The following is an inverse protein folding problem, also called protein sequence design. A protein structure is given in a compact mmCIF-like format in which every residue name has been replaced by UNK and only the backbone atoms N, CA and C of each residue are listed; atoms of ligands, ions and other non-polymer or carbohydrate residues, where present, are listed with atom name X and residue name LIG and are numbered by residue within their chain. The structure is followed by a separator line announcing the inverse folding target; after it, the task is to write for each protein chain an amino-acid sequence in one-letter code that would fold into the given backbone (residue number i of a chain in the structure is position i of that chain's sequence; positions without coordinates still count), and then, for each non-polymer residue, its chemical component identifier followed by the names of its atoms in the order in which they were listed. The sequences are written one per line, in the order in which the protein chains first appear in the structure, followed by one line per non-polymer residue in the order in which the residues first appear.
data_IF_535191483557
#
_entry.id   IF_535191483557
#
_cell.length_a   1.000
_cell.length_b   1.000
_cell.length_c   1.000
_cell.angle_alpha   90.00
_cell.angle_beta   90.00
_cell.angle_gamma   90.00
#
_symmetry.space_group_name_H-M   'P 1'
#
loop_
_entity.id
_entity.type
_entity.pdbx_description
1 polymer ?
#
# COMPACT_ATOMS: atom_id res chain seq x y z
N UNK A 1 -13.64 39.50 21.79
CA UNK A 1 -14.75 38.91 22.01
C UNK A 1 -14.01 37.67 23.21
N UNK A 2 -14.64 37.42 23.75
CA UNK A 2 -14.06 36.14 24.94
C UNK A 2 -14.71 34.59 24.24
N UNK A 3 -13.57 33.77 24.03
CA UNK A 3 -14.15 32.62 23.45
C UNK A 3 -15.32 31.95 24.51
N UNK A 4 -16.45 31.17 23.89
CA UNK A 4 -17.10 30.22 24.77
C UNK A 4 -16.68 28.83 25.19
N UNK A 5 -15.90 28.95 26.39
CA UNK A 5 -15.15 27.70 26.81
C UNK A 5 -15.84 26.78 27.53
N UNK A 6 -15.79 25.75 27.19
CA UNK A 6 -16.87 24.58 28.24
C UNK A 6 -15.58 23.89 28.70
N UNK A 7 -15.03 23.93 29.61
CA UNK A 7 -13.76 23.18 30.45
C UNK A 7 -14.65 22.10 30.69
N UNK A 8 -14.71 20.47 30.44
CA UNK A 8 -15.72 19.50 31.20
C UNK A 8 -14.42 19.19 32.26
N UNK A 9 -13.10 19.52 32.60
CA UNK A 9 -12.54 19.24 33.73
C UNK A 9 -12.45 20.75 34.64
N UNK A 10 -12.30 20.80 35.68
CA UNK A 10 -12.56 22.03 36.41
C UNK A 10 -10.51 22.12 36.90
N UNK A 11 -10.22 23.58 36.52
CA UNK A 11 -8.67 23.83 36.87
C UNK A 11 -7.84 24.07 35.53
N UNK A 12 -8.46 23.60 34.36
CA UNK A 12 -7.92 23.81 33.55
C UNK A 12 -8.48 24.78 32.32
N UNK A 13 -9.07 25.60 32.28
CA UNK A 13 -9.85 26.74 31.53
C UNK A 13 -8.60 27.81 30.89
N UNK A 14 -7.67 28.04 32.56
CA UNK A 14 -6.33 29.09 32.09
C UNK A 14 -5.46 28.27 31.07
N UNK A 15 -5.16 27.20 30.59
CA UNK A 15 -4.28 26.76 29.80
C UNK A 15 -5.05 26.42 28.22
N UNK A 16 -5.80 26.79 27.98
CA UNK A 16 -7.21 26.58 27.32
C UNK A 16 -7.15 28.09 26.52
N UNK A 17 -6.92 28.57 27.34
CA UNK A 17 -7.44 30.40 27.39
C UNK A 17 -5.80 31.32 26.52
N UNK A 18 -4.83 30.25 27.19
CA UNK A 18 -3.57 30.76 27.25
C UNK A 18 -3.05 29.93 25.10
N UNK A 19 -3.55 28.94 25.23
CA UNK A 19 -3.59 28.15 23.76
C UNK A 19 -4.07 29.24 22.57
N UNK A 20 -5.48 29.74 23.12
CA UNK A 20 -6.00 30.34 22.00
C UNK A 20 -5.48 31.52 21.60
N UNK A 21 -4.78 32.07 22.53
CA UNK A 21 -3.82 33.50 22.51
C UNK A 21 -2.42 32.89 22.00
N UNK A 22 -2.21 32.06 20.96
CA UNK A 22 -1.15 31.70 20.68
C UNK A 22 0.11 31.32 20.97
N UNK A 23 0.05 31.22 22.54
CA UNK A 23 1.30 30.56 23.54
C UNK A 23 0.88 29.17 24.05
N UNK A 24 0.66 28.64 22.69
CA UNK A 24 0.66 26.98 23.16
C UNK A 24 1.95 26.46 22.77
N UNK A 25 3.22 26.57 23.92
CA UNK A 25 4.38 25.71 24.00
C UNK A 25 4.47 24.38 23.42
N UNK A 26 4.63 24.14 22.13
CA UNK A 26 3.75 22.68 21.60
C UNK A 26 5.12 22.66 20.38
N UNK A 27 4.77 20.86 19.99
CA UNK A 27 5.49 20.36 18.45
C UNK A 27 4.23 20.76 17.73
N UNK A 28 4.21 21.42 16.23
CA UNK A 28 2.89 20.49 15.48
C UNK A 28 2.95 19.49 15.18
N UNK A 29 2.15 18.02 15.49
CA UNK A 29 2.76 16.44 15.26
C UNK A 29 1.87 16.33 14.11
N UNK A 30 0.86 17.09 13.82
CA UNK A 30 0.04 17.28 12.22
C UNK A 30 -0.39 18.57 12.43
N UNK A 31 -0.93 18.57 10.75
CA UNK A 31 -1.49 19.83 10.29
C UNK A 31 -2.05 19.13 8.82
N UNK A 32 -3.54 20.02 8.55
CA UNK A 32 -3.52 19.80 7.16
C UNK A 32 -5.38 20.67 7.04
N UNK A 33 -5.67 21.29 6.22
CA UNK A 33 -6.76 22.18 6.16
C UNK A 33 -7.96 21.79 6.74
N UNK A 34 -8.10 20.01 7.38
CA UNK A 34 -8.77 20.17 8.50
C UNK A 34 -8.96 20.08 9.63
N UNK A 35 -7.46 19.75 9.94
CA UNK A 35 -7.37 19.91 11.32
C UNK A 35 -6.08 20.45 11.69
N UNK A 36 -5.10 20.54 13.06
CA UNK A 36 -4.14 20.96 13.74
C UNK A 36 -4.10 19.62 15.13
N UNK A 37 -2.61 19.05 15.11
CA UNK A 37 -2.81 18.58 16.43
C UNK A 37 -1.06 19.09 16.96
N UNK A 38 -0.90 19.45 18.20
CA UNK A 38 -0.32 19.75 18.39
C UNK A 38 0.23 18.78 20.38
N UNK A 39 1.07 18.37 20.11
CA UNK A 39 1.98 17.85 21.35
C UNK A 39 2.52 19.28 22.06
N UNK A 40 1.66 19.10 23.42
CA UNK A 40 2.10 20.31 24.76
C UNK A 40 3.64 19.87 25.59
N UNK A 41 4.64 20.75 24.98
CA UNK A 41 5.81 20.49 26.01
C UNK A 41 5.81 20.45 27.56
N UNK A 42 6.22 19.20 28.10
CA UNK A 42 6.27 19.35 29.32
C UNK A 42 5.21 18.92 30.25
N UNK A 43 3.75 19.02 29.02
CA UNK A 43 2.13 18.75 30.16
C UNK A 43 1.94 17.37 29.99
N UNK A 44 2.69 16.20 28.77
CA UNK A 44 1.52 15.16 28.71
C UNK A 44 0.09 15.41 27.78
N UNK A 45 0.29 16.60 27.17
CA UNK A 45 -1.09 16.39 26.86
C UNK A 45 -0.71 16.79 25.02
N UNK A 46 -1.63 16.10 24.47
CA UNK A 46 -2.13 16.75 22.89
C UNK A 46 -3.64 17.34 23.09
N UNK A 47 -3.03 18.70 22.10
CA UNK A 47 -4.35 19.59 21.57
C UNK A 47 -4.65 19.47 20.29
N UNK A 48 -5.75 19.02 19.80
CA UNK A 48 -6.04 18.90 18.76
C UNK A 48 -7.32 20.16 18.33
N UNK A 49 -7.27 20.61 17.15
CA UNK A 49 -7.92 21.87 16.67
C UNK A 49 -8.94 21.31 15.37
N UNK A 50 -10.07 21.67 14.86
CA UNK A 50 -10.85 21.09 13.90
C UNK A 50 -11.27 22.77 13.65
N UNK A 51 -11.02 22.65 12.02
CA UNK A 51 -11.16 23.81 11.15
C UNK A 51 -12.96 23.98 12.15
N UNK A 52 -13.40 26.07 12.37
CA UNK A 52 -14.56 25.86 11.86
C UNK A 52 -16.08 25.26 11.44
N UNK A 53 -16.52 24.52 11.72
CA UNK A 53 -18.48 24.17 11.15
C UNK A 53 -19.49 24.34 11.39
N UNK A 54 -20.58 24.97 10.48
CA UNK A 54 -21.83 25.40 10.98
C UNK A 54 -22.07 24.32 11.78
N UNK A 55 -22.55 24.68 12.92
CA UNK A 55 -23.35 23.64 13.89
C UNK A 55 -22.67 22.41 14.03
N UNK A 56 -21.43 22.34 14.12
CA UNK A 56 -21.19 20.86 14.12
C UNK A 56 -19.81 21.19 15.56
N UNK A 57 -20.17 20.74 16.68
CA UNK A 57 -19.11 20.41 17.40
C UNK A 57 -18.12 18.99 17.18
N UNK A 58 -16.83 19.05 16.51
CA UNK A 58 -16.06 18.10 16.55
C UNK A 58 -15.61 17.69 17.59
N UNK A 59 -14.76 18.60 18.10
CA UNK A 59 -13.93 17.74 19.59
C UNK A 59 -14.88 17.61 20.78
N UNK A 60 -15.85 18.29 21.00
CA UNK A 60 -17.03 17.62 21.85
C UNK A 60 -17.44 15.94 21.50
N UNK A 61 -18.09 15.89 20.40
CA UNK A 61 -18.32 14.73 19.46
C UNK A 61 -17.52 13.64 20.00
N UNK A 62 -15.94 14.04 19.79
CA UNK A 62 -15.24 13.17 19.96
C UNK A 62 -14.21 13.03 21.48
N UNK A 63 -14.17 14.02 21.82
CA UNK A 63 -14.78 13.55 23.90
C UNK A 63 -15.32 12.54 23.78
N UNK A 64 -16.69 12.63 23.88
CA UNK A 64 -17.67 12.37 24.21
C UNK A 64 -17.60 10.28 23.52
N UNK A 65 -17.28 10.37 22.29
CA UNK A 65 -16.95 8.89 21.64
C UNK A 65 -15.72 8.18 22.90
N UNK A 66 -14.65 9.08 22.86
CA UNK A 66 -13.46 8.79 23.80
C UNK A 66 -13.77 7.96 25.08
N UNK A 67 -15.34 9.24 25.70
CA UNK A 67 -15.23 8.63 27.11
C UNK A 67 -16.25 7.31 27.01
N UNK A 68 -17.00 7.42 25.98
CA UNK A 68 -17.95 5.86 25.93
C UNK A 68 -16.92 4.90 25.53
N UNK A 69 -15.61 5.10 24.67
CA UNK A 69 -14.85 3.61 24.63
C UNK A 69 -13.97 3.56 26.17
N UNK A 70 -13.87 4.96 26.85
CA UNK A 70 -13.25 4.11 27.95
C UNK A 70 -14.21 3.59 28.89
N UNK A 71 -15.67 3.98 28.86
CA UNK A 71 -16.45 3.35 29.77
C UNK A 71 -16.74 1.96 29.37
N UNK A 72 -16.50 1.76 27.95
CA UNK A 72 -16.55 0.24 27.64
C UNK A 72 -15.65 -0.52 27.69
N UNK A 73 -14.29 -0.29 28.16
CA UNK A 73 -13.13 -0.79 28.74
C UNK A 73 -11.96 -0.56 27.29
N UNK A 74 -12.35 0.02 26.18
CA UNK A 74 -11.75 -0.11 25.10
C UNK A 74 -10.31 1.57 25.58
N UNK A 75 -9.19 0.50 25.37
CA UNK A 75 -8.20 1.78 25.98
C UNK A 75 -7.94 2.65 24.36
N UNK A 76 -7.86 3.79 25.22
CA UNK A 76 -7.86 5.16 24.39
C UNK A 76 -7.40 6.33 25.41
N UNK A 77 -6.83 7.47 24.43
CA UNK A 77 -6.43 8.14 25.07
C UNK A 77 -7.64 9.00 26.03
N UNK A 78 -7.54 9.41 27.44
CA UNK A 78 -8.28 10.25 28.20
C UNK A 78 -8.69 11.73 27.77
N UNK A 79 -10.06 12.03 27.42
CA UNK A 79 -10.21 13.32 27.15
C UNK A 79 -10.10 14.20 28.69
N UNK A 80 -9.33 15.09 28.34
CA UNK A 80 -9.26 16.08 29.24
C UNK A 80 -9.94 17.45 29.33
N UNK A 81 -10.34 18.07 28.20
CA UNK A 81 -11.12 19.21 27.94
C UNK A 81 -11.55 18.93 26.50
N UNK A 82 -12.93 19.77 26.05
CA UNK A 82 -13.01 20.80 24.83
C UNK A 82 -13.35 22.29 24.99
N UNK A 83 -12.82 22.79 24.04
CA UNK A 83 -13.60 24.36 23.84
C UNK A 83 -13.60 24.49 22.13
N UNK A 84 -14.70 25.84 22.78
CA UNK A 84 -14.69 26.57 21.21
C UNK A 84 -14.63 28.71 20.73
N UNK A 85 -14.29 28.47 19.86
CA UNK A 85 -13.98 30.17 19.54
C UNK A 85 -14.58 30.32 17.64
N UNK A 86 -14.17 31.48 17.34
CA UNK A 86 -14.25 31.58 16.15
C UNK A 86 -13.55 30.94 15.28
N UNK A 87 -12.19 30.51 15.79
CA UNK A 87 -11.51 29.93 15.14
C UNK A 87 -11.63 27.95 14.97
N UNK A 88 -12.40 27.56 15.42
CA UNK A 88 -12.64 26.26 15.64
C UNK A 88 -13.47 25.72 16.79
N UNK A 89 -13.07 24.43 16.94
CA UNK A 89 -12.93 23.50 18.16
C UNK A 89 -12.02 22.54 18.73
N UNK A 90 -11.48 22.64 20.13
CA UNK A 90 -10.56 22.25 20.49
C UNK A 90 -10.86 20.85 21.42
N UNK A 91 -10.29 19.66 21.52
CA UNK A 91 -10.20 18.76 22.16
C UNK A 91 -8.42 18.46 22.78
N UNK A 92 -9.01 18.46 23.88
CA UNK A 92 -7.48 18.23 24.84
C UNK A 92 -7.22 16.63 25.38
N UNK A 93 -6.29 15.87 25.08
CA UNK A 93 -5.91 14.27 25.47
C UNK A 93 -4.99 14.26 26.05
N UNK A 94 -5.02 13.77 27.20
CA UNK A 94 -3.71 12.43 27.65
C UNK A 94 -2.85 12.60 26.76
N UNK A 95 -1.06 12.86 26.96
CA UNK A 95 -0.30 11.90 26.07
C UNK A 95 -0.32 10.14 26.55
N UNK A 96 -0.61 9.60 25.78
CA UNK A 96 0.15 8.33 26.52
C UNK A 96 1.82 8.04 26.03
N UNK A 97 2.30 8.02 26.92
CA UNK A 97 3.90 8.76 26.82
C UNK A 97 4.63 7.74 26.71
N UNK A 98 5.32 7.57 25.98
CA UNK A 98 6.64 6.45 25.80
C UNK A 98 5.89 5.39 24.29
N UNK A 99 4.41 5.66 23.67
CA UNK A 99 3.95 4.91 22.73
C UNK A 99 3.86 5.20 21.23
N UNK A 100 4.35 3.98 20.80
CA UNK A 100 4.74 4.79 18.73
C UNK A 100 3.28 3.80 18.59
N UNK A 101 2.86 4.23 17.29
CA UNK A 101 2.22 3.82 16.47
C UNK A 101 2.22 2.26 15.58
N UNK A 102 1.37 1.70 16.02
CA UNK A 102 1.42 -0.10 15.40
C UNK A 102 2.05 -0.09 14.02
N UNK A 103 1.69 0.83 13.18
CA UNK A 103 2.20 1.12 11.22
C UNK A 103 3.76 1.42 11.51
N UNK A 104 4.48 2.22 12.04
CA UNK A 104 5.85 2.77 12.32
C UNK A 104 6.05 0.88 12.48
N UNK A 105 5.86 0.20 13.44
CA UNK A 105 6.78 -0.74 14.50
C UNK A 105 6.66 -1.56 13.64
N UNK A 106 5.24 -2.30 12.76
CA UNK A 106 5.21 -3.08 11.53
C UNK A 106 6.46 -2.87 10.54
N UNK A 107 6.22 -1.44 10.21
CA UNK A 107 7.11 -0.82 8.66
C UNK A 107 9.04 -0.88 9.07
N UNK A 108 9.36 -0.67 10.40
CA UNK A 108 10.27 -0.85 10.90
C UNK A 108 10.64 -2.14 11.21
N UNK A 109 9.72 -3.10 10.93
CA UNK A 109 10.25 -4.62 11.18
C UNK A 109 10.81 -4.69 12.54
N UNK A 110 9.94 -4.01 13.80
CA UNK A 110 10.70 -4.59 14.82
C UNK A 110 9.72 -5.81 15.78
N UNK A 111 10.90 -6.28 16.59
CA UNK A 111 10.96 -7.58 16.93
C UNK A 111 9.01 -8.04 17.38
N UNK A 112 9.04 -9.21 17.60
CA UNK A 112 7.91 -9.27 18.03
C UNK A 112 6.20 -8.97 17.27
N UNK A 113 6.39 -8.38 15.42
CA UNK A 113 5.70 -8.30 14.95
C UNK A 113 3.95 -9.43 15.08
N UNK A 114 4.21 -10.74 15.16
CA UNK A 114 3.30 -11.51 15.36
C UNK A 114 2.11 -11.22 16.61
N UNK A 115 3.11 -11.27 17.61
CA UNK A 115 2.40 -10.55 19.24
C UNK A 115 1.76 -9.01 18.75
N UNK A 116 2.13 -8.65 18.30
CA UNK A 116 1.16 -7.13 17.93
C UNK A 116 -0.05 -7.47 16.79
N UNK A 117 0.38 -7.99 15.99
CA UNK A 117 -0.97 -8.52 15.29
C UNK A 117 -1.91 -9.18 16.16
N UNK A 118 -1.56 -9.93 17.20
CA UNK A 118 -2.26 -10.92 18.16
C UNK A 118 -2.87 -9.68 18.86
N UNK A 119 -2.39 -8.81 19.33
CA UNK A 119 -3.38 -7.88 20.27
C UNK A 119 -3.99 -6.83 19.26
N UNK A 120 -3.90 -6.70 18.30
CA UNK A 120 -4.47 -4.99 17.54
C UNK A 120 -6.10 -6.15 17.33
N UNK A 121 -5.67 -7.62 16.69
CA UNK A 121 -6.76 -8.34 16.80
C UNK A 121 -7.79 -8.35 17.78
N UNK A 122 -7.15 -8.64 19.29
CA UNK A 122 -8.02 -8.36 20.48
C UNK A 122 -8.58 -7.65 20.88
N UNK A 123 -7.93 -6.19 20.57
CA UNK A 123 -8.09 -4.70 20.71
C UNK A 123 -9.50 -4.41 19.73
N UNK A 124 -9.85 -5.18 18.10
CA UNK A 124 -10.46 -4.84 17.50
C UNK A 124 -11.68 -5.45 17.81
N UNK A 125 -11.35 -6.69 18.68
CA UNK A 125 -12.42 -7.44 18.59
C UNK A 125 -13.46 -7.36 20.23
N UNK A 126 -12.49 -6.97 20.97
CA UNK A 126 -13.25 -6.08 21.79
C UNK A 126 -13.73 -4.60 21.27
N UNK A 127 -13.32 -4.07 20.94
CA UNK A 127 -14.06 -2.73 19.78
C UNK A 127 -15.52 -3.39 19.29
N UNK A 128 -15.52 -3.69 18.78
CA UNK A 128 -16.48 -4.72 17.87
C UNK A 128 -17.85 -5.43 19.09
N UNK A 129 -17.51 -6.08 19.90
CA UNK A 129 -17.86 -6.63 20.87
C UNK A 129 -18.73 -5.86 21.87
N UNK A 130 -18.16 -4.18 22.13
CA UNK A 130 -18.21 -3.44 22.85
C UNK A 130 -19.46 -2.50 21.57
N UNK A 131 -19.92 -2.74 20.56
CA UNK A 131 -20.55 -2.29 19.98
C UNK A 131 -19.90 -0.92 18.83
N UNK A 132 -18.65 -0.98 19.05
CA UNK A 132 -18.02 0.13 18.19
C UNK A 132 -17.62 -0.28 16.72
N UNK A 133 -18.22 0.37 15.92
CA UNK A 133 -17.68 0.53 14.46
C UNK A 133 -16.70 1.99 14.03
N UNK A 134 -15.51 1.20 13.97
CA UNK A 134 -14.22 2.60 13.99
C UNK A 134 -13.78 2.25 12.28
N UNK A 135 -14.46 3.20 11.39
CA UNK A 135 -14.18 3.54 10.08
C UNK A 135 -13.25 3.59 9.66
N UNK A 136 -12.41 4.25 10.19
CA UNK A 136 -10.59 4.96 10.11
C UNK A 136 -9.65 3.69 10.82
N UNK A 137 -9.79 2.43 11.50
CA UNK A 137 -9.05 2.08 12.60
C UNK A 137 -8.43 1.25 11.54
N UNK A 138 -7.25 1.92 10.78
CA UNK A 138 -6.10 1.62 10.90
C UNK A 138 -4.71 1.22 11.80
N UNK A 139 -3.74 0.24 11.45
CA UNK A 139 -2.73 0.26 12.29
C UNK A 139 -1.60 1.83 12.70
N UNK A 140 -2.29 2.39 11.75
CA UNK A 140 -1.57 4.01 12.15
C UNK A 140 -2.10 5.18 12.98
N UNK A 141 -3.53 4.27 13.51
CA UNK A 141 -4.24 4.81 14.24
C UNK A 141 -4.54 4.05 16.05
N UNK A 142 -3.39 3.10 15.78
CA UNK A 142 -3.30 2.52 16.98
C UNK A 142 -1.98 3.12 17.90
N UNK A 143 -1.78 3.11 19.02
CA UNK A 143 -0.83 3.49 19.93
C UNK A 143 -0.28 2.09 19.87
N UNK A 144 1.20 1.66 20.70
CA UNK A 144 1.58 0.57 21.17
C UNK A 144 2.15 1.52 22.34
N UNK A 145 2.38 1.13 23.64
CA UNK A 145 3.08 1.25 24.80
C UNK A 145 3.39 -0.33 25.64
N UNK A 146 4.41 -0.36 25.34
CA UNK A 146 4.98 -2.45 25.70
C UNK A 146 4.31 -2.86 24.85
N UNK A 147 3.03 -3.65 25.14
CA UNK A 147 2.22 -4.51 24.79
C UNK A 147 0.56 -4.45 24.59
N UNK A 148 0.23 -2.66 25.50
CA UNK A 148 -1.24 -2.33 25.39
C UNK A 148 -1.22 -1.33 24.20
N UNK A 149 -2.31 -1.89 23.63
CA UNK A 149 -2.89 -1.06 22.70
C UNK A 149 -4.12 0.05 22.61
N UNK A 150 -3.95 1.15 21.98
CA UNK A 150 -5.08 2.36 21.98
C UNK A 150 -5.49 2.71 21.00
N UNK A 151 -6.40 2.50 20.95
CA UNK A 151 -7.41 3.22 19.69
C UNK A 151 -7.03 4.68 19.31
N UNK A 152 -6.80 5.53 18.12
CA UNK A 152 -6.42 6.74 18.34
C UNK A 152 -7.79 7.28 17.33
N UNK A 153 -7.82 8.76 16.94
CA UNK A 153 -8.62 9.59 16.02
C UNK A 153 -9.93 8.99 15.99
N UNK A 154 -10.89 8.75 16.95
CA UNK A 154 -12.15 8.32 17.00
C UNK A 154 -13.46 8.74 16.16
N UNK A 155 -13.65 10.10 15.83
CA UNK A 155 -14.07 10.72 15.11
C UNK A 155 -14.73 10.28 13.98
N UNK A 156 -14.41 9.42 13.55
CA UNK A 156 -15.22 8.46 12.53
C UNK A 156 -16.13 7.32 13.20
N UNK A 157 -15.49 7.17 14.54
CA UNK A 157 -16.53 5.67 15.23
C UNK A 157 -17.68 6.02 15.12
N UNK A 158 -18.13 4.91 15.63
CA UNK A 158 -20.19 4.92 15.57
C UNK A 158 -20.48 3.86 16.30
N UNK A 159 -21.55 3.90 17.40
CA UNK A 159 -21.77 3.11 18.65
C UNK A 159 -23.23 2.31 17.71
N UNK A 160 -23.41 1.24 17.91
CA UNK A 160 -24.51 0.35 17.40
C UNK A 160 -24.08 -1.33 17.31
N UNK A 161 -25.07 -2.03 17.10
CA UNK A 161 -24.92 -3.19 16.82
C UNK A 161 -24.25 -3.60 15.41
N UNK A 162 -22.82 -3.95 15.44
CA UNK A 162 -22.34 -4.19 14.41
C UNK A 162 -22.87 -5.87 14.08
N UNK A 163 -23.28 -6.14 12.51
CA UNK A 163 -23.76 -7.18 11.75
C UNK A 163 -21.80 -8.01 11.56
N UNK A 164 -22.19 -8.88 10.85
CA UNK A 164 -20.97 -9.30 10.74
C UNK A 164 -20.00 -9.25 9.84
N UNK A 165 -21.12 -8.93 8.68
CA UNK A 165 -20.46 -8.05 7.66
C UNK A 165 -19.43 -6.89 7.53
N UNK A 166 -20.40 -5.93 8.67
CA UNK A 166 -19.58 -4.77 9.17
C UNK A 166 -18.46 -5.31 10.06
N UNK A 167 -18.32 -6.25 10.29
CA UNK A 167 -17.28 -6.68 11.48
C UNK A 167 -16.26 -6.97 10.62
N UNK A 168 -16.11 -7.66 9.66
CA UNK A 168 -15.67 -8.07 8.31
C UNK A 168 -15.05 -7.40 7.66
N UNK A 169 -15.70 -6.68 7.55
CA UNK A 169 -15.01 -5.16 6.59
C UNK A 169 -13.84 -4.65 8.01
N UNK A 170 -14.20 -3.95 8.89
CA UNK A 170 -13.25 -3.46 9.74
C UNK A 170 -11.71 -4.62 9.71
N UNK A 171 -12.00 -5.29 9.97
CA UNK A 171 -10.70 -6.72 10.11
C UNK A 171 -10.20 -6.34 8.92
N UNK A 172 -10.94 -6.40 7.32
CA UNK A 172 -10.09 -6.03 6.15
C UNK A 172 -9.54 -4.94 6.43
N UNK A 173 -10.11 -3.72 6.86
CA UNK A 173 -9.52 -2.89 6.93
C UNK A 173 -8.03 -2.41 7.37
N UNK A 174 -8.23 -2.72 8.57
CA UNK A 174 -7.34 -3.03 9.49
C UNK A 174 -6.01 -3.78 9.46
N UNK A 175 -6.05 -4.95 8.35
CA UNK A 175 -5.34 -5.96 7.47
C UNK A 175 -4.51 -4.82 6.49
N UNK A 176 -5.23 -4.44 5.94
CA UNK A 176 -5.22 -3.17 4.43
C UNK A 176 -3.91 -2.66 4.47
N UNK A 177 -4.11 -1.94 6.49
CA UNK A 177 -3.08 -1.02 6.56
C UNK A 177 -1.21 -1.78 6.80
N UNK A 178 -1.36 -3.39 6.93
CA UNK A 178 -0.23 -3.74 6.65
C UNK A 178 0.16 -5.01 6.44
N UNK A 179 -0.65 -5.57 5.42
CA UNK A 179 -0.78 -6.92 4.59
C UNK A 179 0.33 -6.71 3.66
N UNK A 180 0.85 -5.82 3.16
CA UNK A 180 1.90 -5.78 2.13
C UNK A 180 3.11 -5.47 2.88
N UNK A 181 3.55 -5.37 4.18
CA UNK A 181 5.06 -5.30 4.93
C UNK A 181 4.70 -6.98 5.82
N UNK A 182 4.24 -7.56 5.87
CA UNK A 182 4.06 -8.47 6.75
C UNK A 182 4.04 -9.93 5.87
N UNK A 183 4.40 -11.23 6.39
CA UNK A 183 3.90 -12.03 5.29
C UNK A 183 1.93 -12.21 5.28
N UNK A 184 2.13 -13.25 4.37
CA UNK A 184 0.43 -13.30 4.19
C UNK A 184 0.16 -14.13 5.19
N UNK A 185 1.16 -15.76 5.85
CA UNK A 185 0.47 -15.87 6.81
C UNK A 185 0.36 -15.43 8.34
N UNK A 186 1.10 -14.33 8.05
CA UNK A 186 0.90 -13.55 9.72
C UNK A 186 -0.88 -12.81 9.68
N UNK A 187 -0.79 -12.36 8.33
CA UNK A 187 -2.46 -11.84 7.82
C UNK A 187 -3.28 -12.77 8.09
N UNK A 188 -3.07 -14.01 7.69
CA UNK A 188 -3.81 -15.60 8.49
C UNK A 188 -4.25 -15.53 9.87
N UNK A 189 -2.80 -15.28 10.29
CA UNK A 189 -2.83 -15.44 11.86
C UNK A 189 -3.54 -14.44 12.98
N UNK A 190 -3.42 -12.96 12.10
CA UNK A 190 -4.38 -12.08 12.59
C UNK A 190 -5.75 -12.44 12.72
N UNK A 191 -6.36 -12.44 11.03
CA UNK A 191 -7.76 -13.02 11.19
C UNK A 191 -8.02 -14.53 11.87
N UNK A 192 -7.49 -15.08 12.49
CA UNK A 192 -7.59 -16.64 13.37
C UNK A 192 -7.35 -15.93 15.23
N UNK A 193 -6.96 -14.82 15.24
CA UNK A 193 -6.91 -14.43 16.50
C UNK A 193 -8.09 -13.53 17.05
N UNK A 194 -7.94 -12.54 15.36
CA UNK A 194 -9.69 -11.71 15.84
C UNK A 194 -10.84 -12.73 15.82
N UNK A 195 -11.10 -14.18 15.68
CA UNK A 195 -11.73 -15.09 15.66
C UNK A 195 -12.42 -16.03 14.56
N UNK A 196 -12.18 -15.67 12.92
CA UNK A 196 -12.31 -16.06 12.10
C UNK A 196 -12.04 -17.42 11.91
N UNK A 197 -12.42 -18.57 12.13
CA UNK A 197 -11.74 -19.94 12.06
C UNK A 197 -12.14 -21.17 10.99
N UNK A 198 -13.77 -20.42 10.26
CA UNK A 198 -13.75 -21.45 9.16
C UNK A 198 -13.49 -21.08 8.05
N UNK A 199 -13.56 -21.86 6.96
CA UNK A 199 -13.33 -21.33 5.70
C UNK A 199 -13.97 -20.24 4.99
N UNK A 200 -15.06 -20.35 5.25
CA UNK A 200 -16.13 -19.23 4.53
C UNK A 200 -15.74 -17.70 4.47
N UNK A 201 -15.71 -17.59 6.06
CA UNK A 201 -14.96 -16.43 6.75
C UNK A 201 -13.84 -15.79 6.49
N UNK A 202 -12.72 -17.22 6.57
CA UNK A 202 -11.36 -16.42 5.93
C UNK A 202 -11.60 -16.02 4.16
N UNK A 203 -12.49 -16.81 3.63
CA UNK A 203 -12.61 -16.14 2.14
C UNK A 203 -13.09 -14.89 1.65
N UNK A 204 -13.81 -14.41 2.67
CA UNK A 204 -15.05 -13.70 2.46
C UNK A 204 -13.46 -12.39 3.48
N UNK A 205 -12.98 -12.26 3.96
CA UNK A 205 -11.46 -11.65 4.61
C UNK A 205 -10.91 -11.54 3.50
N UNK A 206 -10.03 -12.56 2.75
CA UNK A 206 -9.24 -12.26 1.44
C UNK A 206 -9.93 -11.10 0.27
N UNK A 207 -11.68 -11.61 0.18
CA UNK A 207 -11.53 -11.37 -1.04
C UNK A 207 -11.74 -9.42 -0.34
N UNK A 208 -12.72 -9.28 0.54
CA UNK A 208 -12.57 -7.99 1.13
C UNK A 208 -11.19 -7.17 1.34
N UNK A 209 -10.28 -7.67 1.82
CA UNK A 209 -8.88 -7.41 1.80
C UNK A 209 -8.45 -7.27 0.12
N UNK A 210 -8.85 -8.13 -0.51
CA UNK A 210 -8.41 -7.63 -2.38
C UNK A 210 -8.75 -6.73 -2.73
N UNK A 211 -10.38 -6.59 -1.96
CA UNK A 211 -10.93 -5.41 -2.83
C UNK A 211 -10.30 -4.17 -1.95
N UNK A 212 -10.39 -3.89 -0.91
CA UNK A 212 -9.68 -2.59 -0.22
C UNK A 212 -8.38 -2.51 -0.86
N UNK A 213 -7.36 -3.59 -1.03
CA UNK A 213 -6.06 -2.77 -1.83
C UNK A 213 -6.35 -2.26 -2.62
N UNK A 214 -7.21 -3.03 -3.59
CA UNK A 214 -7.51 -2.50 -4.91
C UNK A 214 -8.17 -0.46 -5.19
N UNK A 215 -9.36 -0.66 -4.13
CA UNK A 215 -9.56 0.62 -4.30
C UNK A 215 -8.27 1.67 -3.54
N UNK A 216 -8.11 1.24 -2.30
CA UNK A 216 -6.56 2.10 -1.76
C UNK A 216 -5.28 2.39 -2.85
N UNK A 217 -5.26 1.18 -3.76
CA UNK A 217 -3.59 1.95 -4.98
C UNK A 217 -4.75 2.56 -6.02
N UNK A 218 -5.71 2.81 -6.41
CA UNK A 218 -6.48 3.00 -6.90
C UNK A 218 -6.67 4.57 -6.73
N UNK A 219 -7.07 4.68 -5.79
CA UNK A 219 -6.99 6.29 -5.40
C UNK A 219 -5.84 7.12 -5.12
N UNK A 220 -4.76 6.59 -5.22
CA UNK A 220 -3.25 6.94 -5.10
C UNK A 220 -2.51 7.15 -6.83
N UNK A 221 -3.21 6.40 -7.02
CA UNK A 221 -2.80 6.39 -9.12
C UNK A 221 -2.24 8.03 -9.50
N UNK A 222 -3.16 8.51 -9.76
CA UNK A 222 -3.20 9.85 -10.45
C UNK A 222 -2.07 11.04 -8.90
N UNK A 223 -2.03 10.36 -8.02
CA UNK A 223 -0.97 11.09 -7.12
C UNK A 223 0.35 11.67 -7.42
N UNK A 224 1.04 10.96 -8.84
CA UNK A 224 2.17 11.10 -9.61
C UNK A 224 1.51 12.29 -10.70
N UNK A 225 0.52 12.77 -11.34
CA UNK A 225 0.14 14.07 -11.96
C UNK A 225 -0.55 14.73 -11.14
N UNK A 226 -0.04 14.89 -9.75
CA UNK A 226 -0.73 16.74 -8.64
C UNK A 226 0.32 17.02 -7.68
N UNK A 227 0.78 18.15 -7.71
CA UNK A 227 1.62 18.86 -7.10
C UNK A 227 1.05 18.35 -5.71
N UNK A 228 2.12 18.02 -5.06
CA UNK A 228 2.22 17.41 -3.59
C UNK A 228 3.36 17.25 -2.69
N UNK A 229 3.34 16.28 -1.70
CA UNK A 229 4.46 16.08 -0.97
C UNK A 229 5.58 15.17 -1.35
N UNK A 230 4.74 14.22 -2.46
CA UNK A 230 6.22 13.77 -3.29
C UNK A 230 6.75 14.10 -4.78
N UNK A 231 5.44 14.50 -5.45
CA UNK A 231 5.66 15.00 -6.69
C UNK A 231 6.06 16.25 -7.13
N UNK A 232 6.02 17.14 -7.68
CA UNK A 232 6.19 18.41 -8.68
C UNK A 232 5.53 18.60 -9.86
N UNK A 233 4.71 19.98 -10.45
CA UNK A 233 4.09 20.03 -11.83
C UNK A 233 4.79 21.02 -12.30
N UNK A 234 5.28 20.92 -13.69
CA UNK A 234 5.52 22.07 -14.30
C UNK A 234 5.04 21.98 -16.03
N UNK A 235 3.91 23.01 -16.45
CA UNK A 235 3.15 22.66 -17.31
C UNK A 235 2.87 21.09 -17.45
N UNK A 236 3.30 20.19 -18.59
CA UNK A 236 3.06 19.28 -18.57
C UNK A 236 4.18 18.45 -18.04
N UNK A 237 4.81 18.44 -17.52
CA UNK A 237 5.96 18.26 -16.46
C UNK A 237 5.75 17.45 -15.37
N UNK A 238 5.50 16.57 -15.64
CA UNK A 238 5.39 15.39 -13.93
C UNK A 238 7.36 15.16 -13.34
N UNK A 239 7.15 15.04 -11.96
CA UNK A 239 8.22 14.49 -11.87
C UNK A 239 8.21 13.91 -10.19
N UNK A 240 8.89 13.46 -9.32
CA UNK A 240 9.33 13.46 -8.11
C UNK A 240 9.75 14.69 -7.49
N UNK A 241 9.61 15.10 -6.03
CA UNK A 241 10.46 16.21 -5.92
C UNK A 241 12.23 15.74 -5.14
N UNK A 242 12.73 16.56 -6.17
CA UNK A 242 13.91 16.40 -6.05
C UNK A 242 14.92 15.99 -7.55
N UNK A 243 13.47 15.73 -8.26
CA UNK A 243 14.37 15.30 -9.53
C UNK A 243 14.70 16.42 -10.93
N UNK A 244 14.75 17.49 -10.24
CA UNK A 244 15.35 18.40 -10.54
C UNK A 244 14.59 18.77 -12.15
N UNK A 245 12.90 18.84 -11.81
CA UNK A 245 12.13 19.10 -13.45
C UNK A 245 12.29 20.62 -13.26
N UNK A 246 12.84 21.23 -13.04
CA UNK A 246 13.14 22.94 -13.74
C UNK A 246 14.18 22.93 -14.85
N UNK A 247 15.33 21.45 -14.33
CA UNK A 247 16.03 21.71 -15.70
C UNK A 247 15.97 20.12 -16.76
N UNK A 248 14.46 20.01 -16.74
CA UNK A 248 14.04 19.06 -17.79
C UNK A 248 13.41 19.91 -18.82
N UNK A 249 13.19 19.46 -20.52
CA UNK A 249 12.93 19.80 -21.10
C UNK A 249 11.09 20.12 -21.33
N UNK A 250 10.60 21.05 -21.88
CA UNK A 250 9.06 21.06 -21.94
C UNK A 250 8.64 20.17 -22.95
N UNK A 251 9.59 19.90 -23.80
CA UNK A 251 8.64 19.32 -24.95
C UNK A 251 9.99 18.81 -25.64
N UNK A 252 9.93 17.47 -26.27
CA UNK A 252 10.66 16.68 -27.06
C UNK A 252 10.09 16.40 -28.42
N UNK A 253 10.58 16.40 -29.44
CA UNK A 253 10.15 15.73 -30.72
C UNK A 253 9.96 14.48 -30.80
N UNK A 254 8.71 14.26 -30.44
CA UNK A 254 8.59 12.08 -30.12
C UNK A 254 8.90 11.93 -31.83
N UNK A 255 10.20 11.21 -31.73
CA UNK A 255 10.88 10.23 -32.63
C UNK A 255 11.06 8.74 -31.89
N UNK A 256 11.32 7.70 -32.63
CA UNK A 256 11.09 6.68 -33.13
C UNK A 256 11.32 6.13 -31.10
N UNK A 257 10.83 4.91 -30.66
CA UNK A 257 10.98 4.32 -29.21
C UNK A 257 12.28 3.93 -28.86
N UNK A 258 13.06 4.62 -28.80
CA UNK A 258 14.57 4.49 -28.42
C UNK A 258 14.93 5.13 -27.26
N UNK A 259 15.61 4.42 -26.38
CA UNK A 259 15.74 4.25 -24.99
C UNK A 259 17.40 4.70 -24.83
N UNK A 260 17.74 5.74 -24.38
CA UNK A 260 19.40 6.11 -24.47
C UNK A 260 19.54 6.25 -22.84
N UNK A 261 20.56 6.09 -22.66
CA UNK A 261 21.47 5.63 -21.40
C UNK A 261 22.04 6.98 -21.33
N UNK A 262 21.54 8.01 -20.12
CA UNK A 262 22.21 9.06 -19.71
C UNK A 262 23.60 8.89 -18.81
N UNK A 263 24.63 9.75 -18.32
CA UNK A 263 25.12 9.67 -17.47
C UNK A 263 24.27 10.01 -15.61
N UNK A 264 25.11 9.13 -14.70
CA UNK A 264 24.51 8.99 -13.40
C UNK A 264 23.63 7.87 -13.24
N UNK A 265 23.61 7.02 -14.47
CA UNK A 265 22.98 5.92 -13.91
C UNK A 265 21.08 5.74 -14.36
N UNK A 266 21.02 6.47 -15.25
CA UNK A 266 19.73 7.52 -15.79
C UNK A 266 19.11 6.69 -17.71
N UNK A 267 18.37 6.81 -18.10
CA UNK A 267 18.05 6.65 -18.71
C UNK A 267 16.94 7.64 -19.46
N UNK A 268 16.71 8.20 -20.86
CA UNK A 268 15.35 8.52 -21.67
C UNK A 268 15.22 7.60 -22.38
N UNK A 269 14.04 7.33 -22.21
CA UNK A 269 12.75 6.91 -23.35
C UNK A 269 11.79 7.90 -23.91
N UNK A 270 11.90 7.66 -24.90
CA UNK A 270 11.06 8.61 -26.16
C UNK A 270 9.95 8.14 -26.42
N UNK A 271 8.91 8.16 -25.73
CA UNK A 271 7.66 7.21 -26.33
C UNK A 271 6.27 8.57 -26.49
N UNK A 272 5.43 8.31 -27.05
CA UNK A 272 3.85 9.08 -27.00
C UNK A 272 3.58 8.37 -26.40
N UNK A 273 3.92 7.12 -25.34
CA UNK A 273 3.39 6.78 -24.16
C UNK A 273 3.61 7.22 -22.79
N UNK A 274 4.53 8.36 -22.92
CA UNK A 274 5.27 8.86 -21.93
C UNK A 274 4.49 9.05 -20.61
N UNK A 275 3.50 9.74 -20.57
CA UNK A 275 2.54 9.55 -19.68
C UNK A 275 1.50 8.40 -19.05
N UNK A 276 1.23 7.54 -19.88
CA UNK A 276 0.85 6.51 -19.28
C UNK A 276 2.00 5.33 -18.34
N UNK A 277 3.33 5.58 -19.12
CA UNK A 277 4.44 4.75 -18.72
C UNK A 277 4.72 5.36 -17.53
N UNK A 278 4.52 6.43 -16.84
CA UNK A 278 4.77 7.11 -15.52
C UNK A 278 3.94 6.83 -14.56
N UNK A 279 2.67 6.87 -15.02
CA UNK A 279 1.67 6.20 -14.11
C UNK A 279 1.66 5.22 -13.90
N UNK A 280 1.83 4.10 -14.95
CA UNK A 280 2.38 2.98 -14.58
C UNK A 280 3.38 2.04 -13.79
N UNK A 281 4.30 3.14 -13.99
CA UNK A 281 5.51 2.67 -13.05
C UNK A 281 5.26 3.67 -11.41
N UNK A 282 4.38 4.23 -11.08
CA UNK A 282 3.83 4.67 -9.97
C UNK A 282 2.64 3.77 -9.26
N UNK A 283 1.93 3.72 -9.91
CA UNK A 283 1.03 1.86 -9.96
C UNK A 283 1.72 0.50 -9.44
N UNK A 284 2.69 0.26 -10.15
CA UNK A 284 3.48 -1.02 -10.09
C UNK A 284 3.80 -0.59 -8.56
N UNK A 285 4.82 0.85 -8.32
CA UNK A 285 5.54 0.79 -6.99
C UNK A 285 4.66 1.13 -5.94
N UNK A 286 3.26 1.51 -6.16
CA UNK A 286 2.49 1.06 -5.15
C UNK A 286 1.91 -0.31 -4.60
N UNK A 287 2.04 -0.79 -5.66
CA UNK A 287 1.75 -2.60 -5.68
C UNK A 287 3.02 -3.18 -4.78
N UNK A 288 4.29 -2.64 -4.90
CA UNK A 288 5.45 -3.15 -4.62
C UNK A 288 5.48 -4.37 -5.34
N UNK A 289 5.38 -4.19 -6.76
CA UNK A 289 5.91 -4.44 -8.13
C UNK A 289 6.74 -4.29 -8.50
N UNK A 290 8.30 -4.18 -8.43
CA UNK A 290 9.63 -4.31 -9.44
C UNK A 290 9.77 -3.84 -10.73
N UNK A 291 9.91 -2.18 -10.72
CA UNK A 291 10.03 -2.12 -11.99
C UNK A 291 10.99 -0.54 -11.80
N UNK A 292 11.87 -0.31 -13.13
CA UNK A 292 12.70 0.85 -13.00
C UNK A 292 11.98 2.04 -12.21
N UNK A 293 13.16 2.68 -11.35
CA UNK A 293 12.04 3.86 -10.96
C UNK A 293 12.23 4.95 -11.89
N UNK A 294 11.22 5.50 -12.04
CA UNK A 294 10.91 6.51 -12.81
C UNK A 294 10.77 8.11 -12.17
N UNK A 295 11.83 9.02 -12.37
CA UNK A 295 12.07 9.89 -11.84
C UNK A 295 11.49 11.35 -12.52
N UNK A 296 10.95 11.88 -14.07
CA UNK A 296 10.14 12.38 -14.25
C UNK A 296 9.37 12.06 -15.85
N UNK A 297 8.52 13.11 -15.97
CA UNK A 297 7.87 12.36 -17.41
C UNK A 297 7.63 13.62 -18.14
N UNK A 298 7.57 13.81 -19.32
CA UNK A 298 7.16 15.13 -20.19
C UNK A 298 6.37 15.01 -21.32
N UNK A 299 5.70 15.82 -22.36
CA UNK A 299 5.10 15.12 -23.67
C UNK A 299 6.53 14.90 -24.42
N UNK A 300 6.27 13.41 -24.49
CA UNK A 300 7.03 12.47 -25.47
C UNK A 300 7.59 11.31 -24.92
N UNK A 301 8.22 12.07 -23.41
CA UNK A 301 8.81 11.11 -22.98
C UNK A 301 9.17 11.20 -21.65
N UNK A 302 10.45 10.05 -21.02
CA UNK A 302 10.01 9.85 -19.53
C UNK A 302 11.92 9.37 -19.12
N UNK A 303 11.98 9.87 -18.45
CA UNK A 303 13.59 9.80 -17.24
C UNK A 303 13.28 8.91 -16.01
N UNK A 304 14.41 7.72 -15.88
CA UNK A 304 14.23 7.44 -14.54
C UNK A 304 15.79 6.35 -14.74
N UNK A 305 15.51 5.54 -13.60
CA UNK A 305 16.68 4.56 -13.44
C UNK A 305 17.23 3.77 -14.25
N UNK A 306 18.77 3.48 -15.04
CA UNK A 306 19.22 2.52 -15.72
C UNK A 306 19.57 1.47 -14.66
N UNK A 307 18.61 0.13 -15.23
CA UNK A 307 19.51 -1.23 -14.27
C UNK A 307 20.46 -2.00 -15.25
N UNK A 308 21.47 -1.67 -14.94
CA UNK A 308 22.62 -2.49 -15.56
C UNK A 308 22.35 -4.08 -15.19
N UNK A 309 21.36 -4.96 -16.26
CA UNK A 309 21.51 -5.84 -15.83
C UNK A 309 20.91 -6.77 -16.96
N UNK A 310 21.45 -8.08 -17.50
CA UNK A 310 20.69 -8.39 -18.62
C UNK A 310 18.86 -9.04 -18.45
N UNK A 311 18.57 -8.53 -19.75
CA UNK A 311 17.19 -9.67 -19.40
C UNK A 311 17.14 -10.75 -19.76
N UNK A 312 15.86 -11.42 -19.05
CA UNK A 312 15.77 -12.82 -18.80
C UNK A 312 16.05 -13.71 -20.23
N UNK A 313 15.82 -13.44 -21.22
CA UNK A 313 16.14 -14.05 -22.42
C UNK A 313 17.61 -14.06 -22.67
N UNK A 314 18.57 -13.62 -22.48
CA UNK A 314 19.55 -13.08 -22.38
C UNK A 314 20.18 -14.39 -21.30
N UNK A 315 19.54 -13.81 -20.32
CA UNK A 315 20.09 -14.41 -19.01
C UNK A 315 19.91 -16.33 -19.02
N UNK A 316 18.65 -16.87 -19.46
CA UNK A 316 18.19 -17.80 -19.78
C UNK A 316 19.38 -18.57 -21.28
N UNK A 317 19.98 -17.77 -22.06
CA UNK A 317 20.50 -18.32 -22.82
C UNK A 317 21.70 -18.63 -22.68
N UNK A 318 22.14 -17.94 -21.79
CA UNK A 318 23.78 -17.73 -21.30
C UNK A 318 23.56 -18.19 -20.04
N UNK A 319 23.27 -17.97 -18.76
CA UNK A 319 23.46 -18.32 -17.99
C UNK A 319 22.79 -19.56 -17.20
N UNK A 320 21.65 -19.38 -17.69
CA UNK A 320 20.69 -20.98 -17.15
C UNK A 320 21.33 -22.19 -17.75
N UNK A 321 21.68 -22.47 -18.57
CA UNK A 321 21.94 -23.60 -19.06
C UNK A 321 23.55 -23.99 -17.94
N UNK A 322 24.51 -23.49 -17.44
CA UNK A 322 25.63 -23.29 -17.01
C UNK A 322 25.44 -23.99 -15.63
N UNK A 323 23.85 -23.99 -15.06
CA UNK A 323 23.55 -23.62 -13.64
C UNK A 323 22.87 -25.11 -13.34
N UNK A 324 23.31 -25.80 -12.08
CA UNK A 324 23.48 -26.69 -11.43
C UNK A 324 21.85 -27.18 -11.26
N UNK A 325 21.35 -28.28 -11.03
CA UNK A 325 19.87 -28.78 -10.61
C UNK A 325 19.21 -27.64 -9.92
N UNK A 326 19.76 -27.58 -8.76
CA UNK A 326 19.13 -26.63 -7.66
C UNK A 326 19.41 -25.21 -7.80
N UNK A 327 20.03 -24.83 -8.26
CA UNK A 327 20.45 -23.24 -8.64
C UNK A 327 19.01 -22.72 -9.47
N UNK A 328 19.12 -23.95 -11.20
CA UNK A 328 18.04 -23.69 -11.94
C UNK A 328 16.17 -23.93 -10.96
N UNK A 329 16.11 -24.99 -10.05
CA UNK A 329 15.07 -24.93 -9.65
C UNK A 329 14.36 -23.75 -8.64
N UNK A 330 15.57 -23.04 -7.99
CA UNK A 330 15.77 -21.85 -7.32
C UNK A 330 15.42 -20.66 -8.30
N UNK A 331 15.96 -20.67 -8.77
CA UNK A 331 16.06 -19.38 -10.11
C UNK A 331 14.55 -19.03 -10.77
N UNK A 332 13.72 -20.77 -10.83
CA UNK A 332 12.31 -20.97 -11.90
C UNK A 332 11.14 -21.00 -10.28
N UNK A 333 11.20 -21.22 -9.88
CA UNK A 333 11.00 -20.60 -8.12
C UNK A 333 10.81 -19.22 -7.97
N UNK A 334 12.05 -18.73 -8.02
CA UNK A 334 11.86 -17.34 -7.72
C UNK A 334 10.84 -16.44 -8.65
N UNK A 335 11.51 -16.69 -9.79
CA UNK A 335 10.47 -16.42 -11.33
C UNK A 335 8.92 -16.17 -10.85
N UNK A 336 8.76 -17.65 -10.78
CA UNK A 336 7.19 -17.86 -10.71
C UNK A 336 6.80 -17.15 -10.06
N UNK A 337 7.29 -17.02 -8.70
CA UNK A 337 6.76 -16.00 -7.52
C UNK A 337 6.55 -14.55 -7.95
N UNK A 338 8.04 -14.21 -8.50
CA UNK A 338 8.03 -12.52 -9.06
C UNK A 338 6.19 -12.48 -10.27
N UNK A 339 6.12 -12.91 -10.82
CA UNK A 339 5.16 -13.02 -12.00
C UNK A 339 3.81 -13.61 -11.24
N UNK A 340 3.61 -14.97 -10.41
CA UNK A 340 2.21 -14.62 -9.41
C UNK A 340 1.88 -13.49 -9.08
N UNK A 341 3.01 -13.04 -8.06
CA UNK A 341 2.94 -12.27 -7.16
C UNK A 341 2.47 -10.80 -8.06
N UNK A 342 3.18 -10.43 -9.21
CA UNK A 342 2.65 -9.60 -10.15
C UNK A 342 0.54 -9.27 -10.27
N UNK A 343 0.28 -10.80 -10.47
CA UNK A 343 -1.44 -11.28 -10.97
C UNK A 343 -1.38 -10.79 -9.62
N UNK A 344 -0.97 -11.46 -8.33
CA UNK A 344 -1.75 -11.53 -6.83
C UNK A 344 -2.09 -10.12 -6.55
N UNK A 345 -1.25 -8.69 -6.84
CA UNK A 345 -1.32 -7.82 -6.77
C UNK A 345 -2.33 -6.81 -7.62
N UNK A 346 -2.97 -7.75 -8.65
CA UNK A 346 -3.95 -7.13 -9.78
C UNK A 346 -3.06 -6.64 -11.31
N UNK A 347 -2.03 -6.88 -11.56
CA UNK A 347 -1.64 -6.18 -12.75
C UNK A 347 -1.10 -7.09 -13.26
N UNK A 348 -1.78 -6.98 -14.76
CA UNK A 348 -1.43 -8.15 -15.92
C UNK A 348 -0.39 -7.28 -17.04
N UNK A 349 0.75 -7.76 -17.01
CA UNK A 349 1.50 -6.48 -17.96
C UNK A 349 1.48 -7.63 -19.35
N UNK A 350 0.85 -6.77 -20.48
CA UNK A 350 0.41 -7.36 -21.86
C UNK A 350 1.02 -7.39 -22.76
N UNK A 351 2.07 -7.19 -22.41
CA UNK A 351 3.95 -8.20 -23.14
C UNK A 351 4.58 -8.32 -22.42
N UNK A 352 4.34 -9.77 -21.75
CA UNK A 352 5.17 -9.78 -20.45
C UNK A 352 6.29 -11.32 -21.34
N UNK A 353 7.11 -10.58 -22.48
CA UNK A 353 8.39 -11.53 -23.15
C UNK A 353 9.41 -11.65 -22.08
N UNK A 354 10.15 -12.61 -22.20
CA UNK A 354 11.53 -12.76 -21.57
C UNK A 354 12.56 -11.33 -21.44
N UNK A 355 12.49 -10.74 -22.59
CA UNK A 355 13.01 -9.44 -22.79
C UNK A 355 12.51 -8.16 -21.98
N UNK A 356 11.18 -8.77 -21.66
CA UNK A 356 10.71 -7.29 -20.98
C UNK A 356 10.88 -7.91 -19.09
N UNK A 357 11.56 -8.66 -18.87
CA UNK A 357 11.87 -9.01 -16.96
C UNK A 357 13.08 -8.59 -17.71
N UNK A 358 13.75 -8.02 -16.52
CA UNK A 358 15.60 -7.65 -16.00
C UNK A 358 15.39 -8.69 -14.96
N UNK A 359 17.04 -9.32 -15.21
CA UNK A 359 17.00 -10.12 -13.84
C UNK A 359 18.53 -9.74 -13.39
N UNK A 360 18.04 -9.34 -11.67
CA UNK A 360 18.87 -8.56 -10.56
C UNK A 360 19.58 -9.02 -10.28
N UNK A 361 20.28 -8.50 -8.77
CA UNK A 361 20.56 -9.35 -7.66
C UNK A 361 19.37 -9.86 -6.93
N UNK A 362 18.86 -8.42 -6.77
CA UNK A 362 17.37 -8.16 -5.57
C UNK A 362 16.07 -9.35 -6.40
N UNK A 363 16.61 -9.58 -8.08
CA UNK A 363 15.46 -10.08 -8.48
C UNK A 363 15.18 -9.82 -9.83
N UNK A 364 13.72 -9.74 -10.21
CA UNK A 364 12.86 -9.42 -11.36
C UNK A 364 11.88 -8.21 -11.88
N UNK A 365 12.93 -7.36 -12.22
CA UNK A 365 12.03 -6.42 -12.49
C UNK A 365 11.83 -6.01 -13.83
N UNK A 366 10.21 -5.39 -14.05
CA UNK A 366 9.27 -5.74 -14.94
C UNK A 366 9.90 -4.25 -15.97
N UNK A 367 10.04 -4.53 -16.81
CA UNK A 367 10.16 -3.26 -18.18
C UNK A 367 8.90 -3.12 -19.00
N UNK A 368 9.25 -2.22 -19.72
CA UNK A 368 7.85 -1.72 -21.37
C UNK A 368 6.64 -1.92 -20.39
N UNK A 369 6.14 -0.92 -19.47
CA UNK A 369 5.48 -1.09 -18.80
C UNK A 369 4.58 -0.60 -19.36
N UNK A 370 4.17 0.16 -20.47
CA UNK A 370 3.36 1.10 -21.05
C UNK A 370 1.79 0.51 -21.08
N UNK A 371 1.85 -1.12 -21.52
CA UNK A 371 0.51 -1.60 -22.01
C UNK A 371 0.51 -2.39 -20.43
N UNK A 372 0.70 -2.52 -19.52
CA UNK A 372 0.45 -2.82 -17.80
C UNK A 372 -0.97 -2.61 -17.44
N UNK A 373 -1.73 -3.41 -17.34
CA UNK A 373 -3.23 -3.20 -16.87
C UNK A 373 -4.12 -3.11 -15.25
N UNK A 374 -4.46 -2.86 -14.30
CA UNK A 374 -4.62 -3.10 -13.58
C UNK A 374 -5.93 -3.79 -13.04
N UNK A 375 -6.39 -4.71 -11.96
CA UNK A 375 -7.56 -4.77 -11.94
C UNK A 375 -7.53 -5.29 -9.93
N UNK A 376 -8.74 -5.63 -9.49
CA UNK A 376 -9.12 -6.32 -8.09
C UNK A 376 -8.29 -7.61 -8.04
N UNK A 377 -8.37 -8.72 -9.18
CA UNK A 377 -8.07 -9.60 -9.81
C UNK A 377 -7.51 -9.68 -11.07
N UNK A 378 -6.45 -10.04 -11.59
CA UNK A 378 -6.12 -10.38 -12.99
C UNK A 378 -6.84 -11.84 -12.94
N UNK A 379 -8.30 -11.85 -14.25
CA UNK A 379 -8.60 -13.08 -14.67
C UNK A 379 -7.78 -14.21 -14.88
N UNK A 380 -8.70 -15.05 -15.03
CA UNK A 380 -7.33 -16.17 -15.04
C UNK A 380 -6.95 -16.44 -16.92
N UNK A 381 -7.71 -15.98 -17.77
CA UNK A 381 -7.32 -15.61 -19.05
C UNK A 381 -6.20 -15.12 -19.10
N UNK A 382 -6.11 -13.95 -18.53
CA UNK A 382 -5.13 -12.86 -18.86
C UNK A 382 -4.02 -13.34 -18.00
N UNK A 383 -3.88 -14.06 -17.16
CA UNK A 383 -2.48 -14.69 -16.33
C UNK A 383 -2.35 -16.10 -17.61
N UNK A 384 -3.19 -16.39 -18.38
CA UNK A 384 -2.40 -17.83 -18.78
C UNK A 384 -2.16 -16.96 -20.35
N UNK A 385 -2.92 -15.70 -21.07
CA UNK A 385 -2.29 -14.95 -21.78
C UNK A 385 -0.71 -14.46 -21.69
N UNK A 386 -0.35 -14.11 -20.21
CA UNK A 386 0.91 -13.49 -19.92
C UNK A 386 1.61 -14.47 -19.49
N UNK A 387 1.38 -16.19 -19.12
CA UNK A 387 2.62 -16.89 -19.21
C UNK A 387 2.46 -17.99 -20.45
N UNK A 388 1.78 -17.68 -21.56
CA UNK A 388 1.90 -18.29 -23.03
C UNK A 388 2.81 -17.10 -23.67
N UNK A 389 2.43 -15.65 -23.27
CA UNK A 389 4.16 -15.01 -24.03
C UNK A 389 5.38 -15.23 -23.14
N UNK A 390 5.38 -15.01 -22.30
CA UNK A 390 6.31 -15.92 -21.23
C UNK A 390 6.94 -17.24 -22.02
N UNK A 391 6.10 -18.18 -22.28
CA UNK A 391 6.80 -19.14 -22.52
C UNK A 391 7.01 -19.21 -24.15
N UNK A 392 6.32 -18.63 -24.66
CA UNK A 392 6.79 -18.12 -26.27
C UNK A 392 8.13 -18.13 -26.26
N UNK A 393 8.46 -16.66 -25.50
CA UNK A 393 9.76 -16.38 -25.65
C UNK A 393 11.03 -16.98 -25.40
N UNK A 394 10.52 -18.23 -24.63
CA UNK A 394 12.45 -18.86 -24.21
C UNK A 394 11.84 -20.46 -24.83
N UNK A 395 11.12 -20.52 -25.81
CA UNK A 395 11.21 -21.66 -26.91
C UNK A 395 12.90 -22.09 -27.41
N UNK A 396 13.34 -23.10 -27.02
CA UNK A 396 14.48 -22.79 -27.71
C UNK A 396 15.29 -23.07 -26.56
N UNK A 397 15.53 -21.94 -25.78
CA UNK A 397 16.21 -21.76 -24.70
C UNK A 397 16.16 -22.81 -23.45
N UNK A 398 14.73 -22.97 -23.12
CA UNK A 398 14.64 -23.59 -21.64
C UNK A 398 13.61 -25.04 -22.20
N UNK A 399 14.18 -26.03 -21.65
CA UNK A 399 13.76 -26.93 -21.19
C UNK A 399 12.75 -27.74 -21.48
N UNK A 400 11.44 -28.49 -22.25
CA UNK A 400 10.16 -28.71 -21.76
C UNK A 400 9.92 -28.95 -20.22
N UNK A 401 10.86 -29.39 -19.61
CA UNK A 401 11.24 -29.81 -17.92
C UNK A 401 11.27 -28.73 -17.43
N UNK A 402 11.80 -27.61 -17.41
CA UNK A 402 12.04 -26.08 -17.14
C UNK A 402 10.93 -25.47 -17.46
N UNK A 403 10.25 -25.71 -18.24
CA UNK A 403 9.05 -24.81 -18.42
C UNK A 403 7.52 -25.13 -17.68
N UNK A 404 7.36 -26.35 -17.57
CA UNK A 404 6.67 -27.40 -16.83
C UNK A 404 6.86 -27.11 -15.25
N UNK A 405 8.43 -26.77 -14.73
CA UNK A 405 8.74 -26.88 -13.25
C UNK A 405 8.12 -25.22 -13.36
N UNK A 406 8.37 -24.10 -13.95
CA UNK A 406 8.14 -22.98 -14.05
C UNK A 406 6.25 -23.01 -13.59
N UNK A 407 5.63 -23.29 -14.46
CA UNK A 407 4.30 -23.03 -14.54
C UNK A 407 3.92 -24.28 -13.21
N UNK A 408 4.24 -25.29 -12.81
CA UNK A 408 4.17 -25.93 -11.34
C UNK A 408 4.07 -24.95 -10.15
N UNK A 409 5.50 -24.22 -10.27
CA UNK A 409 5.98 -23.34 -9.06
C UNK A 409 4.61 -22.14 -9.26
N UNK A 410 4.61 -21.93 -10.46
CA UNK A 410 3.40 -20.58 -10.48
C UNK A 410 2.20 -21.32 -9.89
N UNK A 411 1.37 -22.02 -10.24
CA UNK A 411 0.15 -22.55 -9.46
C UNK A 411 0.54 -22.22 -8.40
N UNK A 412 1.42 -23.07 -7.60
CA UNK A 412 2.06 -23.46 -6.17
C UNK A 412 1.27 -24.36 -5.53
N UNK A 413 0.79 -24.03 -4.33
CA UNK A 413 0.26 -24.51 -3.30
C UNK A 413 -1.66 -24.58 -3.45
N UNK A 414 -2.08 -23.95 -4.62
CA UNK A 414 -3.47 -23.76 -5.08
C UNK A 414 -3.92 -24.73 -5.10
N UNK A 415 -4.88 -25.26 -4.50
CA UNK A 415 -5.27 -26.85 -4.52
C UNK A 415 -6.44 -26.95 -5.57
N UNK A 416 -7.19 -25.58 -5.91
CA UNK A 416 -8.24 -25.39 -7.01
C UNK A 416 -7.36 -25.55 -8.37
N UNK A 417 -6.36 -24.73 -8.52
CA UNK A 417 -5.45 -24.44 -9.54
C UNK A 417 -4.66 -25.52 -9.86
N UNK A 418 -4.30 -26.64 -8.82
CA UNK A 418 -3.51 -27.59 -9.11
C UNK A 418 -4.38 -29.00 -10.06
N UNK A 419 -5.85 -28.68 -8.87
CA UNK A 419 -6.16 -30.05 -9.72
C UNK A 419 -6.82 -29.55 -10.97
N UNK A 420 -6.62 -28.37 -11.18
CA UNK A 420 -7.19 -28.42 -12.77
C UNK A 420 -5.71 -28.09 -13.51
N UNK A 421 -4.26 -28.39 -13.55
CA UNK A 421 -2.85 -28.09 -14.10
C UNK A 421 -2.82 -28.35 -15.16
N UNK A 422 -3.67 -29.53 -15.27
CA UNK A 422 -3.50 -30.07 -16.70
C UNK A 422 -4.35 -29.57 -17.82
N UNK A 423 -5.66 -28.73 -17.40
CA UNK A 423 -6.01 -27.50 -18.08
C UNK A 423 -5.29 -26.78 -18.18
N UNK A 424 -4.82 -26.00 -17.49
CA UNK A 424 -3.89 -24.76 -16.95
C UNK A 424 -2.56 -25.26 -18.31
N UNK A 425 -1.79 -26.42 -18.31
CA UNK A 425 -0.73 -26.59 -19.70
C UNK A 425 -1.19 -26.43 -20.31
N UNK A 426 -2.53 -27.43 -21.34
CA UNK A 426 -3.24 -27.45 -22.21
C UNK A 426 -3.28 -25.82 -22.97
N UNK A 427 -3.72 -24.84 -21.87
CA UNK A 427 -4.23 -23.56 -22.53
C UNK A 427 -3.40 -22.81 -22.38
N UNK A 428 -2.33 -22.54 -21.94
CA UNK A 428 -0.48 -22.09 -21.85
C UNK A 428 -0.16 -22.55 -23.43
N UNK A 429 -0.20 -23.80 -23.43
CA UNK A 429 0.76 -24.42 -24.89
C UNK A 429 -0.26 -23.80 -25.73
N UNK A 430 -1.46 -24.07 -26.23
CA UNK A 430 -2.45 -23.55 -27.07
C UNK A 430 -2.21 -22.17 -27.46
N UNK A 431 -2.24 -21.37 -26.33
CA UNK A 431 -1.83 -19.78 -26.51
C UNK A 431 -0.33 -19.55 -27.18
N UNK A 432 0.55 -20.56 -26.52
CA UNK A 432 2.05 -19.96 -26.77
C UNK A 432 1.94 -20.91 -28.53
N UNK A 433 0.95 -21.53 -28.53
CA UNK A 433 1.68 -22.08 -30.01
C UNK A 433 1.13 -21.28 -30.67
N UNK A 434 -0.26 -20.54 -31.03
CA UNK A 434 -0.89 -19.19 -31.34
C UNK A 434 -0.12 -17.97 -31.36
N UNK A 435 1.36 -17.95 -30.99
CA UNK A 435 1.86 -17.24 -30.99
C UNK A 435 3.43 -17.48 -31.58
N UNK A 436 3.79 -18.51 -31.96
CA UNK A 436 4.84 -18.80 -32.52
C UNK A 436 5.32 -17.90 -33.80
N UNK A 437 4.23 -16.95 -34.81
CA UNK A 437 4.60 -16.32 -35.27
C UNK A 437 5.23 -14.97 -35.33
N UNK A 438 5.05 -14.46 -33.70
CA UNK A 438 5.31 -12.87 -33.68
C UNK A 438 6.62 -12.83 -32.57
N UNK A 439 7.12 -14.48 -32.41
CA UNK A 439 8.19 -14.53 -31.68
C UNK A 439 9.49 -15.25 -32.24
N UNK A 440 10.64 -15.12 -32.76
CA UNK A 440 11.02 -15.52 -33.51
C UNK A 440 11.99 -16.97 -32.51
#
# INVERSE_FOLDING_TARGET
MVPKITATVPGRRPDVERWFRGELEGEVVKENSARTVWRVRGAGLYVKRFAPKLLRDRARREADLLGALARAGVPCPRPVATARDARGTYLVTEEIAGARDLYSLIAEGAPHVRRHLASVAALLRRLHDAGFEHQDLHAGNVLVRDDEMFVLDVHRARRGRLSAARRLGGVAFMAMSFSDMVPLTEVHRFFRAYGVRDRGGLLDLWERLRRLRHLHWGGREDRCVREGTGFGVRGDVYGRKGAGIDALPAATDGGDEAIERLPGGRFLKRSRAARRIWRNAHALSLRSIPTPRLDACGPGWVVGEWIDAPNLGDFVRERFPRMGRAERDAFLFALARAVRRMHARGACHRDLKSSNILVTERGFSFVDIDRVRFSEEVPEADRIFNLAQLNASVVGTATRADRLRFLHRYIGRDRELWLRRRDWVRRVMRATVARRHFWP
#
